data_IF_251188373837
#
_entry.id   IF_251188373837
#
_cell.length_a   1.000
_cell.length_b   1.000
_cell.length_c   1.000
_cell.angle_alpha   90.00
_cell.angle_beta   90.00
_cell.angle_gamma   90.00
#
_symmetry.space_group_name_H-M   'P 1'
#
loop_
_entity.id
_entity.type
_entity.pdbx_description
1 polymer ?
#
# COMPACT_ATOMS: atom_id res chain seq x y z
N UNK A 1 11.63 13.35 -6.74
CA UNK A 1 10.96 12.02 -5.62
C UNK A 1 10.40 11.22 -6.65
N UNK A 2 9.31 11.05 -7.55
CA UNK A 2 8.84 10.11 -8.33
C UNK A 2 9.92 9.46 -8.98
N UNK A 3 10.83 10.21 -9.79
CA UNK A 3 11.86 9.50 -10.49
C UNK A 3 12.71 8.91 -9.68
N UNK A 4 13.39 9.00 -8.39
CA UNK A 4 13.59 8.05 -7.93
C UNK A 4 13.28 7.13 -7.67
N UNK A 5 11.71 6.71 -6.92
CA UNK A 5 10.60 5.79 -7.12
C UNK A 5 10.87 4.89 -8.56
N UNK A 6 11.24 5.34 -9.53
CA UNK A 6 11.09 4.46 -10.41
C UNK A 6 12.20 4.01 -10.87
N UNK A 7 13.15 4.51 -10.93
CA UNK A 7 14.45 4.26 -11.30
C UNK A 7 15.19 3.24 -9.85
N UNK A 8 14.73 3.36 -8.43
CA UNK A 8 15.68 2.52 -7.56
C UNK A 8 14.48 2.06 -7.02
N UNK A 9 13.49 2.44 -6.61
CA UNK A 9 12.61 1.73 -5.80
C UNK A 9 11.95 0.70 -6.92
N UNK A 10 11.72 0.57 -7.88
CA UNK A 10 11.27 -0.27 -8.39
C UNK A 10 11.77 -1.35 -8.60
N UNK A 11 12.56 -1.28 -8.94
CA UNK A 11 13.69 -2.08 -9.47
C UNK A 11 14.13 -2.84 -7.77
N UNK A 12 14.64 -2.12 -7.00
CA UNK A 12 14.44 -2.71 -5.64
C UNK A 12 13.55 -3.87 -5.40
N UNK A 13 12.06 -2.90 -5.49
CA UNK A 13 10.98 -3.91 -5.05
C UNK A 13 10.83 -5.54 -5.77
N UNK A 14 10.76 -5.24 -7.01
CA UNK A 14 11.76 -6.66 -7.81
C UNK A 14 12.09 -7.45 -7.12
N UNK A 15 13.45 -7.12 -7.02
CA UNK A 15 14.59 -7.94 -6.85
C UNK A 15 14.59 -8.33 -5.02
N UNK A 16 13.99 -7.57 -4.29
CA UNK A 16 13.49 -7.82 -3.05
C UNK A 16 12.47 -8.93 -2.79
N UNK A 17 11.17 -8.52 -3.64
CA UNK A 17 9.96 -9.28 -3.61
C UNK A 17 10.67 -10.61 -3.93
N UNK A 18 11.09 -10.50 -5.08
CA UNK A 18 11.68 -12.18 -5.78
C UNK A 18 12.46 -12.74 -4.49
N UNK A 19 13.08 -12.26 -3.59
CA UNK A 19 13.86 -12.87 -2.95
C UNK A 19 12.80 -13.55 -1.79
N UNK A 20 11.94 -12.23 -0.86
CA UNK A 20 10.71 -12.81 -0.21
C UNK A 20 9.68 -13.68 -0.72
N UNK A 21 9.48 -13.83 -2.44
CA UNK A 21 8.30 -15.04 -2.62
C UNK A 21 9.48 -16.01 -2.73
N UNK A 22 11.08 -16.64 -2.87
CA UNK A 22 11.45 -17.52 -2.97
C UNK A 22 11.05 -18.67 -1.91
N UNK A 23 11.17 -18.43 -0.63
CA UNK A 23 10.25 -19.78 0.32
C UNK A 23 9.39 -19.78 0.09
N UNK A 24 8.24 -18.83 -0.23
CA UNK A 24 6.89 -19.03 -0.56
C UNK A 24 6.37 -20.13 -1.63
N UNK A 25 7.22 -19.73 -2.77
CA UNK A 25 7.46 -20.85 -4.15
C UNK A 25 7.70 -22.07 -3.78
N UNK A 26 8.99 -22.27 -3.09
CA UNK A 26 9.51 -23.84 -2.71
C UNK A 26 8.51 -24.24 -1.45
N UNK A 27 8.15 -23.57 -0.40
CA UNK A 27 7.38 -24.59 0.23
C UNK A 27 5.74 -24.67 -0.54
N UNK A 28 5.06 -24.01 -1.59
CA UNK A 28 4.50 -24.55 -2.25
C UNK A 28 4.31 -24.99 -3.73
N UNK A 29 5.73 -25.33 -4.32
CA UNK A 29 5.57 -26.07 -5.48
C UNK A 29 5.06 -27.17 -5.82
N UNK A 30 4.88 -28.13 -5.12
CA UNK A 30 4.56 -29.33 -4.63
C UNK A 30 2.70 -29.15 -4.99
N UNK A 31 1.69 -28.47 -4.58
CA UNK A 31 0.80 -28.20 -4.54
C UNK A 31 0.48 -27.75 -6.09
N UNK A 32 0.81 -27.80 -7.15
CA UNK A 32 0.52 -27.32 -8.56
C UNK A 32 -0.29 -25.53 -8.19
N UNK A 33 -0.11 -25.12 -7.56
CA UNK A 33 -0.95 -23.48 -7.73
C UNK A 33 -0.92 -23.32 -9.22
N UNK A 34 -2.22 -22.33 -9.79
CA UNK A 34 -2.09 -21.83 -10.80
C UNK A 34 -1.06 -20.43 -10.92
N UNK A 35 -0.78 -20.45 -12.59
CA UNK A 35 0.51 -19.16 -12.31
C UNK A 35 -0.44 -18.14 -11.74
N UNK A 36 -1.09 -17.62 -11.65
CA UNK A 36 -2.03 -16.42 -11.77
C UNK A 36 -2.17 -16.27 -10.15
N UNK A 37 -2.02 -17.51 -9.37
CA UNK A 37 -1.66 -16.91 -8.18
C UNK A 37 -0.85 -16.66 -7.54
N UNK A 38 0.47 -17.49 -8.12
CA UNK A 38 1.76 -16.79 -8.02
C UNK A 38 2.26 -15.57 -8.29
N UNK A 39 1.83 -14.99 -9.70
CA UNK A 39 2.32 -13.60 -10.26
C UNK A 39 0.97 -12.83 -9.32
N UNK A 40 0.14 -12.61 -8.37
CA UNK A 40 -0.37 -11.69 -7.65
C UNK A 40 0.18 -11.90 -6.45
N UNK A 41 0.47 -13.26 -5.35
CA UNK A 41 1.25 -13.16 -4.67
C UNK A 41 2.63 -12.43 -4.71
N UNK A 42 3.27 -12.08 -5.34
CA UNK A 42 4.49 -11.92 -6.28
C UNK A 42 4.29 -10.51 -6.56
N UNK A 43 3.31 -10.28 -6.84
CA UNK A 43 3.02 -8.51 -7.20
C UNK A 43 2.54 -8.08 -5.82
N UNK A 44 1.63 -8.17 -4.64
CA UNK A 44 1.47 -8.23 -3.55
C UNK A 44 2.72 -7.91 -2.81
N UNK A 45 3.94 -8.72 -3.03
CA UNK A 45 5.02 -8.14 -1.96
C UNK A 45 5.63 -7.23 -2.53
N UNK A 46 6.16 -6.91 -3.89
CA UNK A 46 6.62 -6.53 -4.70
C UNK A 46 6.14 -4.68 -4.39
N UNK A 47 4.94 -4.57 -4.67
CA UNK A 47 4.23 -3.72 -4.04
C UNK A 47 4.00 -3.04 -2.57
N UNK A 48 4.07 -4.41 -1.99
CA UNK A 48 4.10 -3.66 -0.66
C UNK A 48 5.52 -3.07 -0.31
N UNK A 49 6.72 -3.50 -0.88
CA UNK A 49 7.86 -3.62 -0.58
C UNK A 49 8.26 -1.65 -1.10
N UNK A 50 7.61 -1.41 -2.57
CA UNK A 50 7.45 0.03 -2.87
C UNK A 50 6.97 0.77 -2.78
N UNK A 51 5.80 0.57 -1.67
CA UNK A 51 5.27 1.72 -1.23
C UNK A 51 5.95 1.51 0.56
N UNK A 52 6.62 0.68 0.77
CA UNK A 52 7.34 0.99 2.33
C UNK A 52 8.65 2.23 1.70
N UNK A 53 9.42 1.81 0.76
CA UNK A 53 10.34 2.32 0.36
C UNK A 53 9.92 3.83 -0.19
N UNK A 54 9.00 3.86 -0.75
CA UNK A 54 8.36 5.33 -0.94
C UNK A 54 7.94 5.84 0.09
N UNK A 55 6.87 5.12 0.89
CA UNK A 55 6.79 5.99 2.48
C UNK A 55 7.93 5.67 3.73
N UNK A 56 9.02 5.55 3.68
CA UNK A 56 10.02 5.12 5.15
C UNK A 56 11.40 5.50 4.56
N UNK A 57 11.84 5.13 3.10
CA UNK A 57 13.37 4.81 2.91
C UNK A 57 13.44 6.23 2.20
N UNK A 58 12.41 6.47 1.21
CA UNK A 58 12.97 8.17 0.30
C UNK A 58 12.39 9.39 0.92
N UNK A 59 13.63 9.73 1.38
CA UNK A 59 13.69 11.19 2.42
C UNK A 59 14.48 10.89 3.66
N UNK A 60 14.90 9.20 3.99
CA UNK A 60 15.95 9.11 4.84
C UNK A 60 15.15 8.68 6.45
N UNK A 61 15.97 7.87 6.94
CA UNK A 61 15.36 7.90 8.13
C UNK A 61 16.61 8.44 9.35
N UNK A 62 15.97 8.94 10.45
CA UNK A 62 16.54 9.20 11.50
C UNK A 62 16.36 8.44 12.75
N UNK A 63 17.27 8.04 12.86
CA UNK A 63 17.03 7.10 14.42
C UNK A 63 16.77 7.55 15.31
N UNK A 64 17.62 9.15 15.36
CA UNK A 64 17.36 9.28 16.82
C UNK A 64 17.06 10.72 16.74
N UNK A 65 15.54 11.05 16.18
CA UNK A 65 14.68 12.03 15.57
C UNK A 65 14.60 13.46 16.86
N UNK A 66 15.39 14.57 17.07
CA UNK A 66 15.22 15.62 18.29
C UNK A 66 13.98 16.17 18.56
N UNK A 67 12.89 16.17 17.25
CA UNK A 67 11.62 15.76 17.64
C UNK A 67 10.38 15.06 16.74
N UNK A 68 9.43 14.98 16.83
CA UNK A 68 8.02 14.33 16.32
C UNK A 68 6.90 14.80 16.10
N UNK A 69 6.51 15.36 14.65
CA UNK A 69 5.18 15.85 14.81
C UNK A 69 4.27 15.01 14.22
N UNK A 70 3.25 15.15 14.90
CA UNK A 70 1.94 13.91 15.11
C UNK A 70 0.93 14.86 14.74
N UNK A 71 -0.13 15.07 13.52
CA UNK A 71 -1.18 15.44 13.30
C UNK A 71 -2.23 14.61 13.67
N UNK A 72 -3.46 14.92 14.77
CA UNK A 72 -4.49 14.07 14.89
C UNK A 72 -5.87 14.94 14.32
N UNK A 73 -5.60 16.21 14.09
CA UNK A 73 -7.04 17.15 13.73
C UNK A 73 -6.80 16.73 12.20
N UNK A 74 -7.91 15.86 11.94
CA UNK A 74 -8.39 15.70 10.92
C UNK A 74 -8.76 17.14 9.76
N UNK A 75 -8.55 17.27 8.20
CA UNK A 75 -8.60 18.54 7.35
C UNK A 75 -7.57 19.62 7.75
N UNK A 76 -7.51 19.84 9.04
CA UNK A 76 -6.64 20.48 9.41
C UNK A 76 -5.43 21.52 8.36
N UNK A 77 -5.15 20.86 7.17
CA UNK A 77 -4.72 22.10 6.28
C UNK A 77 -5.45 22.67 5.50
N UNK A 78 -6.92 22.88 5.53
CA UNK A 78 -7.98 23.24 5.36
C UNK A 78 -8.21 24.98 5.31
N UNK A 79 -8.15 25.07 7.24
CA UNK A 79 -8.00 25.96 7.70
C UNK A 79 -6.53 26.69 7.75
N UNK A 80 -5.52 25.38 7.39
CA UNK A 80 -4.53 26.12 8.10
C UNK A 80 -3.41 25.47 7.18
N UNK A 81 -3.57 25.99 5.50
CA UNK A 81 -2.79 25.56 5.09
C UNK A 81 -1.50 25.72 5.16
N UNK A 82 -0.30 24.46 5.09
CA UNK A 82 1.14 24.37 5.42
C UNK A 82 1.97 25.12 4.55
N UNK A 83 2.93 25.46 4.70
CA UNK A 83 4.11 26.52 4.26
C UNK A 83 4.19 25.95 2.80
N UNK A 84 4.05 24.81 2.42
CA UNK A 84 4.06 23.87 1.10
C UNK A 84 3.30 24.32 0.06
N UNK A 85 2.15 24.89 0.56
CA UNK A 85 1.16 25.31 -0.22
C UNK A 85 -0.11 24.77 -0.46
N UNK A 86 -1.83 25.34 -0.91
CA UNK A 86 -2.60 24.25 -0.86
C UNK A 86 -2.74 22.95 -2.01
N UNK A 87 -1.87 23.68 -3.26
CA UNK A 87 -1.55 22.76 -4.43
C UNK A 87 -0.96 21.09 -4.10
N UNK A 88 0.38 22.13 -3.49
CA UNK A 88 1.15 20.84 -3.12
C UNK A 88 0.89 19.39 -2.19
N UNK A 89 0.17 19.90 -1.35
CA UNK A 89 -0.74 19.31 0.07
C UNK A 89 -1.69 18.73 -0.58
N UNK A 90 -3.12 19.10 -1.71
CA UNK A 90 -3.72 17.93 -2.20
C UNK A 90 -2.98 17.29 -3.30
N UNK A 91 -2.14 17.62 -3.65
CA UNK A 91 -1.46 16.70 -4.66
C UNK A 91 -1.18 15.47 -3.82
N UNK A 92 -0.38 15.47 -2.52
CA UNK A 92 0.06 14.45 -1.80
C UNK A 92 -1.19 13.64 -1.21
N UNK A 93 -2.02 13.97 -0.68
CA UNK A 93 -3.62 13.68 -0.55
C UNK A 93 -3.66 12.79 -1.75
N UNK A 94 -3.97 13.32 -2.87
CA UNK A 94 -4.56 12.64 -3.83
C UNK A 94 -3.35 11.45 -4.43
N UNK A 95 -2.27 11.54 -4.51
CA UNK A 95 -1.34 10.34 -4.63
C UNK A 95 -1.48 9.58 -3.42
N UNK A 96 -1.84 9.70 -1.93
CA UNK A 96 -2.06 8.49 -0.77
C UNK A 96 -3.04 7.88 -1.34
N UNK A 97 -4.33 8.66 -1.67
CA UNK A 97 -5.18 7.34 -2.38
C UNK A 97 -4.63 6.77 -3.64
N UNK A 98 -4.03 7.34 -4.75
CA UNK A 98 -3.82 6.41 -5.81
C UNK A 98 -3.05 5.27 -5.38
N UNK A 99 -1.84 5.48 -4.14
CA UNK A 99 -0.70 4.57 -4.26
C UNK A 99 -1.90 3.16 -2.78
N UNK A 100 -2.85 3.91 -2.33
CA UNK A 100 -3.38 2.55 -1.90
C UNK A 100 -4.80 1.87 -2.56
N UNK A 101 -4.99 2.31 -4.04
CA UNK A 101 -5.97 1.45 -4.69
C UNK A 101 -4.89 -0.07 -5.28
N UNK A 102 -3.81 -0.06 -5.30
CA UNK A 102 -3.70 -1.41 -5.18
C UNK A 102 -3.84 -2.37 -3.97
N UNK A 103 -3.51 -1.90 -2.97
CA UNK A 103 -3.65 -2.75 -1.36
C UNK A 103 -4.99 -3.33 -1.74
N UNK A 104 -6.32 -1.98 -2.00
CA UNK A 104 -7.51 -2.54 -2.22
C UNK A 104 -7.75 -3.31 -2.79
N UNK A 105 -7.22 -3.53 -3.63
CA UNK A 105 -7.46 -4.90 -5.29
C UNK A 105 -6.15 -6.11 -4.44
N UNK A 106 -5.43 -5.70 -4.08
CA UNK A 106 -4.39 -6.72 -4.10
C UNK A 106 -4.70 -7.93 -2.82
N UNK A 107 -5.34 -7.28 -2.11
CA UNK A 107 -5.61 -7.80 -0.51
C UNK A 107 -6.60 -8.85 -0.45
N UNK A 108 -7.96 -8.61 -1.18
CA UNK A 108 -8.76 -9.82 -1.60
C UNK A 108 -8.42 -10.95 -2.23
N UNK A 109 -7.33 -10.29 -3.21
CA UNK A 109 -7.35 -11.00 -4.45
C UNK A 109 -6.26 -12.67 -3.77
N UNK A 110 -5.42 -11.91 -3.05
CA UNK A 110 -4.33 -12.84 -2.35
C UNK A 110 -5.11 -13.54 -0.92
N UNK A 111 -5.70 -12.89 0.07
CA UNK A 111 -6.47 -13.38 1.18
C UNK A 111 -8.05 -13.49 1.03
N UNK A 112 -8.32 -14.47 1.07
CA UNK A 112 -9.36 -15.11 0.21
C UNK A 112 -10.59 -14.52 1.95
N UNK A 113 -9.88 -14.49 3.06
CA UNK A 113 -10.25 -14.37 4.27
C UNK A 113 -10.31 -12.81 4.02
N UNK A 114 -10.03 -11.82 3.61
CA UNK A 114 -10.20 -10.14 3.54
C UNK A 114 -11.20 -9.99 2.50
N UNK A 115 -12.45 -10.76 1.22
CA UNK A 115 -12.85 -10.49 0.45
C UNK A 115 -13.98 -9.78 0.72
N UNK A 116 -14.99 -9.29 2.06
CA UNK A 116 -15.25 -8.81 2.73
C UNK A 116 -14.87 -7.13 2.54
N UNK A 117 -15.75 -6.43 2.11
CA UNK A 117 -15.26 -4.87 2.02
C UNK A 117 -14.59 -4.51 3.97
N UNK A 118 -15.41 -5.07 4.31
CA UNK A 118 -14.46 -4.14 6.04
C UNK A 118 -13.59 -4.86 6.52
N UNK A 119 -13.59 -5.76 5.95
CA UNK A 119 -12.29 -6.54 6.48
C UNK A 119 -11.10 -6.22 5.63
N UNK A 120 -11.36 -5.99 4.20
CA UNK A 120 -10.05 -5.16 3.67
C UNK A 120 -9.86 -3.71 3.63
N UNK A 121 -11.11 -3.04 4.01
CA UNK A 121 -10.54 -1.69 4.89
C UNK A 121 -10.27 -1.44 5.97
N UNK A 122 -10.38 -2.95 6.89
CA UNK A 122 -9.13 -2.84 8.28
C UNK A 122 -7.86 -3.58 7.94
N UNK A 123 -7.65 -4.07 7.45
CA UNK A 123 -6.51 -4.62 6.56
C UNK A 123 -5.60 -3.24 5.74
N UNK A 124 -5.92 -2.43 4.84
CA UNK A 124 -5.69 -1.19 4.94
C UNK A 124 -5.40 -0.40 6.27
N UNK A 125 -6.76 0.25 6.47
CA UNK A 125 -6.13 0.52 8.05
C UNK A 125 -4.83 0.20 8.70
N UNK A 126 -4.91 -0.50 8.93
CA UNK A 126 -3.74 -1.56 9.71
C UNK A 126 -2.30 -1.25 9.12
N UNK A 127 -2.13 -1.26 8.02
CA UNK A 127 -1.16 -1.28 7.05
C UNK A 127 -0.94 0.43 7.33
N UNK A 128 -1.87 1.21 7.16
CA UNK A 128 -1.50 3.26 6.61
C UNK A 128 -1.25 3.49 8.25
N UNK A 129 -1.97 2.55 9.23
CA UNK A 129 -1.59 2.93 10.83
C UNK A 129 -0.38 2.39 11.15
N UNK A 130 0.09 1.78 10.49
CA UNK A 130 1.65 0.94 10.83
C UNK A 130 2.42 1.74 10.30
N UNK A 131 2.65 2.17 9.00
CA UNK A 131 3.02 3.11 8.37
C UNK A 131 3.37 4.65 8.96
N UNK A 132 2.28 5.23 9.42
CA UNK A 132 1.92 6.29 10.32
C UNK A 132 2.87 6.09 11.37
N UNK A 133 3.15 5.01 12.23
CA UNK A 133 3.78 4.83 13.77
C UNK A 133 5.30 4.64 13.08
N UNK A 134 5.67 4.08 11.61
CA UNK A 134 6.62 4.17 11.59
C UNK A 134 7.35 5.31 11.29
N UNK A 135 6.82 6.16 10.60
CA UNK A 135 7.06 7.89 10.44
C UNK A 135 7.31 8.36 11.43
N UNK A 136 6.31 8.52 12.22
CA UNK A 136 6.58 8.87 13.69
C UNK A 136 8.38 8.39 14.16
N UNK A 137 8.37 7.46 14.45
CA UNK A 137 9.52 6.64 14.97
C UNK A 137 10.52 7.24 13.97
N UNK A 138 10.79 7.48 13.08
CA UNK A 138 11.63 7.63 12.02
C UNK A 138 12.09 9.08 11.57
N UNK A 139 11.59 10.09 12.03
CA UNK A 139 11.81 11.28 12.29
C UNK A 139 10.86 12.62 11.10
N UNK A 140 9.85 11.65 10.94
CA UNK A 140 9.16 11.91 9.77
C UNK A 140 7.85 12.69 10.58
N UNK A 141 6.62 13.54 9.52
CA UNK A 141 5.65 13.67 10.03
C UNK A 141 4.31 12.42 10.33
N UNK A 142 3.41 11.88 11.14
CA UNK A 142 2.58 11.11 11.09
C UNK A 142 1.04 12.12 10.94
N UNK A 143 0.40 11.93 10.07
CA UNK A 143 -0.37 12.72 9.72
C UNK A 143 -2.12 11.49 9.65
N UNK A 144 -3.24 12.49 9.99
CA UNK A 144 -4.47 11.28 10.30
C UNK A 144 -5.42 11.97 8.57
N UNK A 145 -4.89 12.87 8.17
CA UNK A 145 -4.99 12.71 6.87
C UNK A 145 -4.66 11.54 5.66
N UNK A 146 -3.59 11.22 6.02
CA UNK A 146 -2.37 10.78 5.23
C UNK A 146 -3.56 9.06 5.24
N UNK A 147 -3.16 8.88 6.68
CA UNK A 147 -4.37 7.72 7.27
C UNK A 147 -5.99 7.76 6.22
N UNK A 148 -6.76 8.56 6.24
CA UNK A 148 -8.00 8.94 5.74
C UNK A 148 -7.54 8.92 4.14
N UNK A 149 -6.70 9.05 3.53
CA UNK A 149 -6.73 8.91 2.12
C UNK A 149 -6.07 7.91 1.87
N UNK A 150 -5.46 6.99 2.41
CA UNK A 150 -5.23 6.21 2.25
C UNK A 150 -5.90 4.59 2.78
N UNK A 151 -6.46 4.81 3.60
CA UNK A 151 -8.08 4.05 3.55
C UNK A 151 -8.87 4.46 2.23
N UNK A 152 -9.35 5.26 2.10
CA UNK A 152 -10.04 5.67 0.52
C UNK A 152 -9.49 5.21 -0.21
N UNK A 153 -8.46 5.46 -1.11
CA UNK A 153 -7.78 4.12 -1.80
C UNK A 153 -8.02 2.76 -1.68
N UNK A 154 -7.67 2.50 -0.57
CA UNK A 154 -7.99 1.09 -0.31
C UNK A 154 -9.65 0.74 -0.44
N UNK A 155 -10.33 1.24 -0.17
CA UNK A 155 -11.99 1.37 -0.23
C UNK A 155 -12.35 1.48 -2.10
N UNK A 156 -11.61 2.31 -3.03
CA UNK A 156 -11.39 2.68 -4.67
C UNK A 156 -11.06 1.33 -4.79
N UNK A 157 -10.08 0.86 -4.32
CA UNK A 157 -9.37 -0.41 -4.75
C UNK A 157 -10.20 -1.79 -4.47
N UNK A 158 -10.98 -1.67 -3.38
CA UNK A 158 -11.82 -3.21 -3.31
C UNK A 158 -13.08 -3.04 -4.00
N UNK A 159 -13.60 -1.78 -4.74
CA UNK A 159 -14.43 -1.57 -5.86
C UNK A 159 -13.81 -2.25 -6.98
N UNK A 160 -12.89 -1.76 -7.08
CA UNK A 160 -12.44 -2.23 -8.64
C UNK A 160 -12.23 -3.55 -8.49
N UNK A 161 -11.74 -4.52 -6.92
CA UNK A 161 -11.79 -5.90 -7.19
C UNK A 161 -13.15 -6.35 -7.23
N UNK A 162 -13.82 -5.93 -7.06
CA UNK A 162 -15.82 -6.61 -6.95
C UNK A 162 -16.03 -6.32 -8.44
N UNK A 163 -15.54 -5.32 -9.49
CA UNK A 163 -15.61 -5.29 -10.60
C UNK A 163 -14.89 -6.45 -11.19
N UNK A 164 -13.71 -6.70 -11.21
CA UNK A 164 -12.94 -7.60 -12.00
C UNK A 164 -13.53 -9.15 -11.54
N UNK A 165 -13.97 -9.26 -10.06
CA UNK A 165 -14.52 -10.32 -9.67
C UNK A 165 -15.99 -10.78 -9.99
N UNK A 166 -16.84 -9.59 -10.70
CA UNK A 166 -18.19 -9.88 -11.23
C UNK A 166 -17.56 -10.41 -12.82
N UNK A 167 -16.88 -9.30 -13.47
CA UNK A 167 -16.14 -9.59 -15.19
C UNK A 167 -15.48 -10.82 -15.40
N UNK A 168 -15.00 -11.31 -14.16
CA UNK A 168 -14.00 -12.69 -14.32
C UNK A 168 -14.67 -13.47 -13.73
N UNK A 169 -15.84 -13.95 -13.30
CA UNK A 169 -16.55 -15.00 -12.30
C UNK A 169 -16.38 -16.14 -13.11
N UNK A 170 -16.81 -16.58 -14.48
CA UNK A 170 -16.66 -17.18 -15.12
C UNK A 170 -15.13 -18.02 -15.85
N UNK A 171 -14.28 -17.28 -15.27
CA UNK A 171 -12.89 -17.82 -15.39
C UNK A 171 -12.24 -18.76 -14.43
N UNK A 172 -12.13 -19.72 -15.02
CA UNK A 172 -11.68 -21.21 -13.82
C UNK A 172 -10.07 -20.76 -13.45
N UNK A 173 -9.72 -19.53 -14.17
CA UNK A 173 -7.95 -19.20 -13.41
C UNK A 173 -8.28 -18.28 -12.25
N UNK A 174 -9.39 -17.26 -12.38
CA UNK A 174 -9.60 -16.56 -11.23
C UNK A 174 -10.39 -17.12 -10.59
N UNK A 175 -11.59 -18.56 -10.14
CA UNK A 175 -11.89 -19.16 -8.98
C UNK A 175 -10.54 -19.86 -8.30
N UNK A 176 -9.55 -20.01 -9.28
CA UNK A 176 -7.81 -20.90 -8.47
C UNK A 176 -6.84 -19.96 -7.54
N UNK A 177 -7.40 -18.31 -8.11
CA UNK A 177 -6.52 -17.52 -7.43
C UNK A 177 -7.03 -17.26 -5.61
#
# INVERSE_FOLDING_TARGET
MFLGVLMVGVPFSLLLGGFLYLPYYLWHRKERRPVWRHLTVYAWLCFTILVLDATLLIGGIDFAPTYHFLNLAPFEWIRHPYEMGIRDMVSQLVLNVFMFIPFGVLLPMVFQRLRALWKTVLGAFGITVMIETLQYFTGRSADIDDVIMNVLGGVLGYGVFVLLNHCLSEKRWWHAM
#
